data_IF_615390682998
#
_entry.id   IF_615390682998
#
_cell.length_a   1.000
_cell.length_b   1.000
_cell.length_c   1.000
_cell.angle_alpha   90.00
_cell.angle_beta   90.00
_cell.angle_gamma   90.00
#
_symmetry.space_group_name_H-M   'P 1'
#
loop_
_entity.id
_entity.type
_entity.pdbx_description
1 polymer ?
#
# COMPACT_ATOMS: atom_id res chain seq x y z
N UNK A 1 -32.23 -11.73 -32.33
CA UNK A 1 -30.81 -10.67 -32.08
C UNK A 1 -29.61 -11.92 -31.61
N UNK A 2 -28.11 -12.24 -32.11
CA UNK A 2 -27.47 -13.02 -31.59
C UNK A 2 -27.02 -11.99 -30.17
N UNK A 3 -26.27 -12.29 -29.39
CA UNK A 3 -25.42 -11.72 -28.20
C UNK A 3 -24.45 -12.35 -28.49
N UNK A 4 -23.31 -11.67 -28.01
CA UNK A 4 -21.81 -12.37 -27.94
C UNK A 4 -21.95 -13.16 -26.81
N UNK A 5 -21.20 -14.33 -27.18
CA UNK A 5 -21.24 -15.18 -26.08
C UNK A 5 -19.90 -15.73 -25.85
N UNK A 6 -19.84 -16.00 -24.17
CA UNK A 6 -18.86 -16.26 -23.80
C UNK A 6 -18.14 -18.11 -23.77
N UNK A 7 -17.01 -18.25 -23.41
CA UNK A 7 -16.58 -19.55 -22.64
C UNK A 7 -18.14 -20.36 -22.21
N UNK A 8 -17.77 -21.65 -22.56
CA UNK A 8 -18.82 -22.13 -21.12
C UNK A 8 -18.04 -22.43 -20.28
N UNK A 9 -18.43 -23.05 -18.96
CA UNK A 9 -18.01 -23.13 -17.35
C UNK A 9 -17.31 -24.83 -17.63
N UNK A 10 -17.84 -25.53 -18.61
CA UNK A 10 -17.24 -26.69 -18.55
C UNK A 10 -16.09 -27.34 -19.92
N UNK A 11 -16.09 -25.92 -20.04
CA UNK A 11 -15.00 -25.88 -21.12
C UNK A 11 -13.57 -26.20 -20.62
N UNK A 12 -12.48 -27.62 -21.16
CA UNK A 12 -11.14 -27.85 -20.05
C UNK A 12 -10.30 -26.91 -21.22
N UNK A 13 -9.36 -26.73 -20.43
CA UNK A 13 -7.69 -26.98 -21.54
C UNK A 13 -6.81 -28.07 -21.25
N UNK A 14 -6.06 -28.44 -22.14
CA UNK A 14 -5.35 -29.07 -22.69
C UNK A 14 -4.37 -29.20 -20.89
N UNK A 15 -3.89 -27.90 -20.88
CA UNK A 15 -3.08 -27.79 -19.74
C UNK A 15 -3.53 -26.70 -18.96
N UNK A 16 -3.53 -26.77 -17.43
CA UNK A 16 -3.70 -25.74 -16.69
C UNK A 16 -3.24 -24.20 -17.14
N UNK A 17 -3.85 -23.08 -17.03
CA UNK A 17 -3.79 -22.01 -16.98
C UNK A 17 -2.83 -21.45 -16.35
N UNK A 18 -1.26 -20.69 -16.84
CA UNK A 18 -1.01 -20.37 -15.06
C UNK A 18 -1.62 -18.94 -14.92
N UNK A 19 -1.22 -18.85 -13.25
CA UNK A 19 -1.96 -17.30 -12.93
C UNK A 19 -1.28 -16.29 -13.52
N UNK A 20 0.21 -16.59 -13.87
CA UNK A 20 0.62 -15.04 -14.31
C UNK A 20 0.03 -15.21 -15.75
N UNK A 21 -0.51 -15.67 -16.54
CA UNK A 21 -0.80 -15.71 -17.82
C UNK A 21 -1.79 -14.57 -17.84
N UNK A 22 -3.05 -15.24 -16.53
CA UNK A 22 -4.10 -14.18 -16.37
C UNK A 22 -3.86 -12.92 -15.97
N UNK A 23 -2.62 -12.55 -15.43
CA UNK A 23 -2.57 -11.59 -14.96
C UNK A 23 -1.81 -10.22 -16.29
N UNK A 24 -1.86 -9.39 -16.22
CA UNK A 24 -1.16 -8.39 -18.19
C UNK A 24 -0.13 -8.10 -17.33
N UNK A 25 0.60 -7.82 -17.99
CA UNK A 25 2.42 -7.38 -18.02
C UNK A 25 2.11 -5.93 -17.39
N UNK A 26 1.00 -5.04 -17.97
CA UNK A 26 1.28 -3.66 -17.10
C UNK A 26 0.40 -3.29 -15.80
N UNK A 27 -0.08 -4.63 -15.62
CA UNK A 27 -0.64 -4.60 -14.15
C UNK A 27 -0.39 -4.34 -13.13
N UNK A 28 -1.62 -3.41 -12.40
CA UNK A 28 -0.57 -2.85 -11.04
C UNK A 28 0.09 -3.96 -9.84
N UNK A 29 -0.82 -4.97 -10.02
CA UNK A 29 0.03 -5.74 -9.18
C UNK A 29 1.71 -6.23 -9.22
N UNK A 30 1.58 -6.37 -10.68
CA UNK A 30 3.08 -6.37 -10.79
C UNK A 30 4.21 -5.11 -10.61
N UNK A 31 3.56 -3.64 -10.50
CA UNK A 31 4.57 -2.62 -9.87
C UNK A 31 4.27 -2.78 -8.27
N UNK A 32 3.31 -3.37 -7.47
CA UNK A 32 3.22 -3.39 -6.22
C UNK A 32 4.27 -4.59 -5.99
N UNK A 33 4.42 -5.68 -6.67
CA UNK A 33 5.61 -6.43 -6.65
C UNK A 33 6.50 -5.59 -6.45
N UNK A 34 6.92 -5.52 -7.74
CA UNK A 34 8.30 -5.36 -8.28
C UNK A 34 8.97 -3.72 -7.11
N UNK A 35 7.75 -3.19 -6.58
CA UNK A 35 8.36 -1.99 -5.33
C UNK A 35 8.76 -2.71 -3.94
N UNK A 36 8.03 -3.98 -3.60
CA UNK A 36 8.20 -4.43 -2.13
C UNK A 36 9.71 -4.93 -2.95
N UNK A 37 9.45 -5.23 -3.67
CA UNK A 37 10.95 -6.00 -3.96
C UNK A 37 12.37 -5.36 -3.75
N UNK A 38 12.42 -4.21 -4.13
CA UNK A 38 13.54 -3.47 -3.83
C UNK A 38 13.37 -2.49 -2.48
N UNK A 39 12.48 -2.49 -1.56
CA UNK A 39 12.74 -2.32 -0.33
C UNK A 39 13.27 -3.12 1.07
N UNK A 40 14.14 -2.43 1.14
CA UNK A 40 14.87 -3.04 2.79
C UNK A 40 13.63 -3.15 3.72
N UNK A 41 13.20 -3.96 4.13
CA UNK A 41 11.88 -4.48 5.29
C UNK A 41 12.71 -3.89 6.56
N UNK A 42 14.17 -4.98 6.54
CA UNK A 42 14.74 -4.56 7.53
C UNK A 42 14.99 -3.03 8.19
N UNK A 43 15.58 -2.86 7.67
CA UNK A 43 16.00 -1.34 7.47
C UNK A 43 14.59 -0.22 7.47
N UNK A 44 13.33 -0.59 6.96
CA UNK A 44 12.32 0.14 7.33
C UNK A 44 11.49 -0.15 8.67
N UNK A 45 12.35 -1.42 9.73
CA UNK A 45 12.12 -1.63 10.80
C UNK A 45 10.74 -2.60 11.05
N UNK A 46 9.98 -3.26 10.01
CA UNK A 46 9.48 -4.24 10.06
C UNK A 46 9.98 -5.92 11.10
N UNK A 47 8.79 -5.65 11.88
CA UNK A 47 8.56 -7.37 12.49
C UNK A 47 9.38 -8.18 11.74
N UNK A 48 9.71 -9.15 12.43
CA UNK A 48 10.11 -10.83 11.30
C UNK A 48 10.39 -10.95 10.23
N UNK A 49 11.14 -9.29 10.03
CA UNK A 49 11.96 -9.12 8.45
C UNK A 49 12.95 -10.71 8.46
N UNK A 50 13.74 -10.92 10.12
CA UNK A 50 14.71 -11.76 9.92
C UNK A 50 13.57 -13.08 10.83
N UNK A 51 13.56 -13.80 10.06
CA UNK A 51 12.99 -15.24 10.64
C UNK A 51 13.29 -15.78 11.51
N UNK A 52 13.47 -15.94 12.81
CA UNK A 52 13.37 -17.06 13.70
C UNK A 52 13.83 -18.56 13.53
N UNK A 53 15.16 -18.90 14.21
CA UNK A 53 15.23 -20.38 13.61
C UNK A 53 14.29 -21.39 14.71
N UNK A 54 13.44 -21.32 15.62
CA UNK A 54 12.89 -22.34 16.37
C UNK A 54 11.33 -21.87 15.64
N UNK A 55 10.53 -22.61 15.83
CA UNK A 55 9.21 -22.28 15.94
C UNK A 55 7.99 -22.23 14.48
N UNK A 56 6.89 -22.02 14.88
CA UNK A 56 6.19 -21.95 12.98
C UNK A 56 6.87 -20.71 11.96
N UNK A 57 7.43 -20.70 11.34
CA UNK A 57 7.86 -19.88 10.25
C UNK A 57 6.54 -18.69 10.32
N UNK A 58 7.02 -17.32 9.91
CA UNK A 58 6.14 -16.30 10.11
C UNK A 58 5.63 -16.19 8.48
N UNK A 59 4.60 -15.28 7.98
CA UNK A 59 4.35 -15.07 6.72
C UNK A 59 5.57 -14.18 6.70
N UNK A 60 5.79 -14.29 5.18
CA UNK A 60 7.25 -12.85 4.66
C UNK A 60 6.45 -11.76 4.79
N UNK A 61 6.77 -10.85 5.99
CA UNK A 61 6.77 -8.88 5.80
C UNK A 61 6.19 -8.46 4.37
N UNK A 62 6.70 -9.33 3.74
CA UNK A 62 6.86 -8.62 2.29
C UNK A 62 5.27 -8.94 1.39
N UNK A 63 4.76 -10.21 1.87
CA UNK A 63 3.72 -10.89 1.17
C UNK A 63 2.53 -9.71 2.37
N UNK A 64 2.63 -9.70 3.40
CA UNK A 64 1.71 -8.76 4.34
C UNK A 64 1.51 -7.37 3.68
N UNK A 65 2.90 -7.12 3.19
CA UNK A 65 2.76 -5.58 2.91
C UNK A 65 2.22 -5.32 1.23
N UNK A 66 2.50 -6.33 0.64
CA UNK A 66 1.72 -6.20 -1.21
C UNK A 66 0.52 -6.43 -0.60
N UNK A 67 -0.46 -6.99 -0.01
CA UNK A 67 -1.79 -7.25 0.36
C UNK A 67 -2.25 -5.74 0.80
N UNK A 68 -1.31 -5.06 1.78
CA UNK A 68 -2.37 -3.96 2.34
C UNK A 68 -2.00 -2.30 1.23
N UNK A 69 -0.63 -2.45 0.15
CA UNK A 69 -1.10 -1.69 -0.54
C UNK A 69 -1.86 -2.06 -1.70
N UNK A 70 -2.52 -3.36 -2.20
CA UNK A 70 -3.09 -3.69 -3.00
C UNK A 70 -4.54 -3.34 -2.69
N UNK A 71 -4.94 -3.47 -1.07
CA UNK A 71 -6.36 -3.05 -0.51
C UNK A 71 -6.57 -1.54 -0.41
N UNK A 72 -4.84 -0.80 -0.23
CA UNK A 72 -4.99 0.60 -0.28
C UNK A 72 -5.24 1.01 -2.07
N UNK A 73 -5.08 0.35 -2.90
CA UNK A 73 -5.14 1.14 -3.85
C UNK A 73 -6.52 0.82 -4.72
N UNK A 74 -7.42 0.03 -4.28
CA UNK A 74 -8.77 -0.65 -4.40
C UNK A 74 -9.60 -0.77 -3.65
N UNK A 75 -9.38 0.13 -2.66
CA UNK A 75 -10.18 0.46 -1.56
C UNK A 75 -10.33 -0.31 -0.43
N UNK A 76 -10.50 -1.50 -0.05
CA UNK A 76 -10.19 -2.56 0.64
C UNK A 76 -9.65 -2.71 2.21
N UNK A 77 -10.05 -2.08 2.91
CA UNK A 77 -9.73 -1.49 4.24
C UNK A 77 -10.16 -2.23 5.31
N UNK A 78 -10.97 -3.55 5.25
CA UNK A 78 -11.04 -4.56 6.27
C UNK A 78 -10.30 -5.99 6.28
N UNK A 79 -10.00 -6.33 7.06
CA UNK A 79 -8.90 -6.88 6.80
C UNK A 79 -9.37 -8.30 6.77
N UNK A 80 -10.86 -8.76 6.96
CA UNK A 80 -11.78 -9.75 6.48
C UNK A 80 -11.98 -9.84 5.04
N UNK A 81 -11.83 -8.45 4.37
CA UNK A 81 -12.59 -8.15 3.32
C UNK A 81 -11.15 -8.80 2.60
N UNK A 82 -9.92 -8.48 3.09
CA UNK A 82 -8.57 -9.01 2.57
C UNK A 82 -8.41 -10.01 2.35
N UNK A 83 -8.64 -10.61 3.38
CA UNK A 83 -8.30 -12.22 4.03
C UNK A 83 -9.49 -12.61 2.74
N UNK A 84 -10.69 -12.41 2.41
CA UNK A 84 -11.59 -13.12 1.73
C UNK A 84 -11.30 -13.32 -0.12
N UNK A 85 -10.58 -11.63 -0.19
CA UNK A 85 -10.03 -11.52 -1.54
C UNK A 85 -9.29 -12.62 -1.81
N UNK A 86 -7.86 -12.68 -0.77
CA UNK A 86 -6.72 -13.76 -1.18
C UNK A 86 -7.52 -14.96 -1.37
N UNK A 87 -8.95 -15.29 -1.45
CA UNK A 87 -9.60 -16.88 -1.61
C UNK A 87 -10.23 -16.53 -3.60
N UNK A 88 -10.27 -15.77 -3.46
CA UNK A 88 -11.14 -15.23 -4.82
C UNK A 88 -10.78 -15.24 -5.85
N UNK A 89 -9.85 -13.78 -5.45
CA UNK A 89 -9.10 -12.90 -6.87
C UNK A 89 -7.76 -13.28 -6.94
N UNK A 90 -7.82 -13.42 -8.59
CA UNK A 90 -6.71 -13.68 -9.17
C UNK A 90 -5.53 -12.77 -9.05
N UNK A 91 -5.72 -11.83 -8.77
CA UNK A 91 -4.85 -10.89 -8.65
C UNK A 91 -4.43 -11.00 -7.35
N UNK A 92 -4.92 -11.13 -6.69
CA UNK A 92 -4.30 -11.40 -5.25
C UNK A 92 -3.57 -12.45 -5.13
N UNK A 93 -3.72 -13.62 -5.41
CA UNK A 93 -3.58 -15.22 -5.44
C UNK A 93 -2.32 -14.97 -6.35
N UNK A 94 -1.71 -14.17 -7.50
CA UNK A 94 -1.24 -13.96 -7.90
C UNK A 94 0.14 -12.99 -7.03
N UNK A 95 -0.17 -12.22 -6.47
CA UNK A 95 0.89 -11.13 -5.90
C UNK A 95 1.00 -11.85 -4.23
N UNK A 96 0.49 -12.69 -4.09
CA UNK A 96 0.76 -13.57 -2.77
C UNK A 96 1.15 -14.91 -3.24
N UNK A 97 1.47 -15.43 -4.42
CA UNK A 97 1.95 -16.62 -4.64
C UNK A 97 0.61 -17.69 -4.11
N UNK A 98 -0.21 -17.37 -3.75
CA UNK A 98 -1.61 -18.12 -3.29
C UNK A 98 -1.63 -18.06 -1.56
N UNK A 99 -0.61 -17.21 -0.75
CA UNK A 99 -0.77 -17.62 0.37
C UNK A 99 -2.17 -17.26 0.75
N UNK A 100 -3.09 -17.30 1.76
CA UNK A 100 -4.20 -16.51 2.72
C UNK A 100 -4.23 -16.80 3.88
N UNK A 101 -3.81 -15.65 3.90
CA UNK A 101 -3.51 -15.09 5.92
C UNK A 101 -4.91 -14.85 6.08
N UNK A 102 -4.85 -15.40 7.20
CA UNK A 102 -6.12 -14.91 8.13
C UNK A 102 -6.68 -13.60 8.26
N UNK A 103 -7.46 -12.97 8.74
CA UNK A 103 -7.65 -11.50 8.87
C UNK A 103 -7.26 -10.89 9.87
N UNK A 104 -6.99 -12.08 11.54
CA UNK A 104 -6.48 -11.51 12.46
C UNK A 104 -4.90 -11.58 12.03
N UNK A 105 -4.28 -12.18 11.62
CA UNK A 105 -2.58 -12.23 10.81
C UNK A 105 -2.49 -10.74 10.00
N UNK A 106 -3.49 -10.32 8.94
CA UNK A 106 -3.57 -9.24 8.24
C UNK A 106 -3.71 -8.05 9.21
N UNK A 107 -4.82 -8.21 10.30
CA UNK A 107 -5.02 -6.71 11.47
C UNK A 107 -3.78 -6.52 12.29
N UNK A 108 -3.23 -7.75 12.61
CA UNK A 108 -2.22 -7.74 13.87
C UNK A 108 -1.02 -7.20 12.86
N UNK A 109 -0.61 -7.84 11.62
CA UNK A 109 0.53 -7.06 11.07
C UNK A 109 0.53 -5.73 10.99
N UNK A 110 -0.85 -4.91 10.61
CA UNK A 110 -0.58 -3.42 10.55
C UNK A 110 -0.48 -3.50 11.37
N UNK A 111 -1.13 -3.43 12.77
CA UNK A 111 -0.88 -2.39 14.34
C UNK A 111 0.20 -2.59 14.62
N UNK A 112 0.82 -4.07 14.17
CA UNK A 112 2.13 -4.01 14.88
C UNK A 112 3.81 -3.37 14.47
N UNK A 113 3.07 -3.18 13.03
CA UNK A 113 4.06 -2.18 12.42
C UNK A 113 4.04 -0.49 11.75
N UNK A 114 2.78 -0.39 12.35
CA UNK A 114 2.08 1.20 12.04
C UNK A 114 3.45 2.25 11.37
N UNK A 115 4.90 2.58 12.44
CA UNK A 115 5.93 2.67 12.23
C UNK A 115 6.30 2.28 10.77
N UNK A 116 6.49 1.19 10.01
CA UNK A 116 7.16 0.41 9.56
C UNK A 116 6.39 0.83 8.09
N UNK A 117 5.43 0.93 8.11
CA UNK A 117 3.83 1.35 7.11
C UNK A 117 4.31 2.77 6.83
N UNK A 118 4.41 3.65 7.46
CA UNK A 118 4.35 4.65 7.58
C UNK A 118 5.86 5.18 6.85
N UNK A 119 6.84 4.83 7.04
CA UNK A 119 7.93 4.56 6.40
C UNK A 119 7.84 4.66 5.27
N UNK A 120 7.23 3.07 4.51
CA UNK A 120 6.91 2.68 3.52
C UNK A 120 6.54 3.32 2.73
N UNK A 121 5.68 4.12 2.74
CA UNK A 121 4.79 5.07 2.27
C UNK A 121 5.66 6.20 1.82
N UNK A 122 6.24 6.56 2.97
CA UNK A 122 7.29 7.98 2.76
C UNK A 122 8.00 7.38 1.59
N UNK A 123 9.01 6.60 1.73
CA UNK A 123 9.80 5.81 0.92
C UNK A 123 9.00 5.63 -0.68
N UNK A 124 8.28 5.12 -1.05
CA UNK A 124 7.16 5.15 -2.06
C UNK A 124 7.07 6.50 -2.55
N UNK A 125 7.03 7.81 -1.71
CA UNK A 125 6.33 9.28 -2.16
C UNK A 125 8.24 9.62 -2.80
N UNK A 126 9.38 9.08 -2.00
CA UNK A 126 10.19 9.76 -1.97
C UNK A 126 10.71 9.08 -3.83
N UNK A 127 10.30 7.46 -3.66
CA UNK A 127 11.25 7.06 -5.33
C UNK A 127 9.88 7.67 -6.10
N UNK A 128 8.78 7.97 -6.21
CA UNK A 128 8.19 8.36 -7.15
C UNK A 128 8.69 9.99 -7.34
N UNK A 129 9.48 10.60 -6.59
CA UNK A 129 9.47 12.23 -6.87
C UNK A 129 10.99 11.88 -7.41
N UNK A 130 12.07 10.53 -7.19
CA UNK A 130 13.68 10.84 -7.83
C UNK A 130 13.09 9.97 -9.17
N UNK A 131 11.83 9.28 -9.13
CA UNK A 131 11.50 8.73 -10.97
C UNK A 131 10.70 9.80 -11.59
N UNK A 132 10.84 11.36 -11.23
CA UNK A 132 9.92 12.25 -11.79
C UNK A 132 8.58 11.80 -11.72
N UNK A 133 7.92 11.29 -11.73
CA UNK A 133 6.34 10.66 -11.24
C UNK A 133 5.84 12.00 -10.79
N UNK A 134 6.60 12.32 -9.53
CA UNK A 134 5.86 13.82 -8.54
C UNK A 134 7.16 14.44 -9.13
N UNK A 135 6.59 15.95 -9.63
CA UNK A 135 7.25 17.10 -10.23
C UNK A 135 6.52 18.41 -9.60
N UNK A 136 7.64 19.19 -9.22
CA UNK A 136 7.36 20.43 -8.85
C UNK A 136 8.54 21.40 -9.32
N UNK A 137 8.30 22.32 -9.90
CA UNK A 137 8.91 23.86 -10.88
C UNK A 137 9.42 24.52 -9.40
N UNK A 138 10.91 24.62 -9.15
CA UNK A 138 11.33 25.35 -8.26
C UNK A 138 11.77 27.07 -9.23
N UNK A 139 10.36 28.03 -8.84
CA UNK A 139 10.89 29.06 -9.45
C UNK A 139 11.39 29.98 -8.31
N UNK A 140 12.55 30.33 -8.46
CA UNK A 140 13.10 31.39 -7.66
C UNK A 140 13.41 32.39 -8.11
N UNK A 141 12.68 33.78 -7.99
CA UNK A 141 12.69 35.01 -8.17
C UNK A 141 13.36 35.70 -7.41
N UNK A 142 14.31 36.54 -7.50
CA UNK A 142 15.19 37.58 -7.14
C UNK A 142 14.57 38.67 -7.11
N UNK A 143 14.03 39.10 -5.91
CA UNK A 143 13.52 40.54 -5.82
C UNK A 143 13.85 41.43 -4.69
N UNK A 144 13.59 42.55 -4.83
CA UNK A 144 13.77 43.70 -3.45
C UNK A 144 12.30 43.50 -2.97
N UNK A 145 12.54 43.16 -1.49
CA UNK A 145 10.82 43.30 -1.03
C UNK A 145 10.17 44.44 -0.86
N UNK A 146 8.89 44.94 -1.67
CA UNK A 146 8.29 46.19 -1.56
C UNK A 146 7.13 45.55 -0.30
N UNK A 147 6.26 46.46 -0.10
CA UNK A 147 5.25 46.48 0.43
C UNK A 147 4.38 46.25 -0.25
N UNK A 148 3.64 44.76 -0.59
CA UNK A 148 2.95 44.36 -1.37
C UNK A 148 1.17 44.11 -0.67
N UNK A 149 -0.16 44.36 -0.85
CA UNK A 149 -1.35 43.79 -0.45
C UNK A 149 -1.54 42.23 -1.06
N UNK A 150 -0.23 42.05 -0.43
CA UNK A 150 -0.40 40.23 0.36
C UNK A 150 -1.03 40.24 1.25
N UNK A 151 -1.99 38.80 1.32
CA UNK A 151 -2.37 38.20 2.74
C UNK A 151 -1.23 37.69 3.39
N UNK A 152 -1.07 38.07 4.45
CA UNK A 152 0.08 37.02 5.78
C UNK A 152 -0.38 35.78 5.69
N UNK A 153 -1.61 35.72 4.92
CA UNK A 153 -1.95 34.05 5.16
C UNK A 153 -1.40 33.39 4.06
N UNK A 154 -1.12 33.61 3.04
CA UNK A 154 -0.24 33.39 1.61
C UNK A 154 1.05 33.01 1.83
N UNK A 155 1.85 33.77 2.68
CA UNK A 155 3.40 33.57 2.92
C UNK A 155 3.59 32.28 3.94
N UNK A 156 4.16 31.32 3.43
CA UNK A 156 4.33 29.92 3.57
C UNK A 156 6.09 30.41 4.77
N UNK A 157 5.84 30.19 5.73
CA UNK A 157 7.06 30.01 6.78
C UNK A 157 7.72 28.84 6.52
N UNK A 158 8.92 28.37 7.23
CA UNK A 158 9.38 27.10 7.26
C UNK A 158 8.63 26.52 8.85
N UNK A 159 8.11 27.96 10.28
CA UNK A 159 7.66 27.79 11.00
C UNK A 159 5.78 27.04 10.70
N UNK A 160 5.42 27.55 9.57
CA UNK A 160 4.25 26.85 8.83
C UNK A 160 4.20 25.77 8.78
N UNK A 161 5.33 25.14 7.77
CA UNK A 161 5.54 24.30 6.93
C UNK A 161 5.72 22.70 8.39
N UNK A 162 6.48 23.22 9.39
CA UNK A 162 6.35 22.20 10.14
C UNK A 162 4.83 22.27 11.02
N UNK A 163 4.41 22.95 11.12
CA UNK A 163 3.23 22.76 11.56
C UNK A 163 2.31 21.94 10.73
N UNK A 164 2.46 22.25 9.40
CA UNK A 164 1.36 21.07 8.45
C UNK A 164 1.87 19.83 8.36
N UNK A 165 3.54 19.80 8.90
CA UNK A 165 3.89 17.80 8.63
C UNK A 165 3.14 17.81 10.36
N UNK A 166 3.60 18.19 11.17
CA UNK A 166 3.17 17.82 12.16
C UNK A 166 0.84 17.75 12.44
N UNK A 167 0.60 18.57 11.91
CA UNK A 167 -0.72 18.14 10.98
C UNK A 167 -1.38 16.76 10.47
N UNK A 168 -0.59 16.93 9.33
CA UNK A 168 -0.33 15.49 8.59
C UNK A 168 0.25 14.35 9.14
N UNK A 169 0.93 14.13 10.49
CA UNK A 169 1.24 13.18 11.05
C UNK A 169 0.39 12.87 11.92
N UNK A 170 -0.37 13.61 12.66
CA UNK A 170 -1.83 13.72 13.52
C UNK A 170 -2.70 12.77 12.53
N UNK A 171 -2.75 13.42 11.06
CA UNK A 171 -4.15 12.68 10.33
C UNK A 171 -4.03 11.29 10.21
N UNK A 172 -2.56 10.93 9.50
CA UNK A 172 -2.44 9.45 9.30
C UNK A 172 -2.19 8.50 10.67
N UNK A 173 -1.80 8.72 11.87
CA UNK A 173 -1.84 8.49 12.95
C UNK A 173 -3.54 8.23 13.21
N UNK A 174 -4.51 8.84 13.38
CA UNK A 174 -6.06 9.43 13.46
C UNK A 174 -6.61 7.96 12.38
N UNK A 175 -5.89 7.96 11.02
CA UNK A 175 -6.23 7.56 10.38
C UNK A 175 -6.43 5.80 10.39
N UNK A 176 -5.16 5.56 11.26
CA UNK A 176 -4.59 3.65 11.30
C UNK A 176 -5.68 3.49 12.75
N UNK A 177 -6.23 4.28 13.47
CA UNK A 177 -6.64 3.98 14.67
C UNK A 177 -8.10 3.58 14.30
N UNK A 178 -8.27 4.77 13.64
CA UNK A 178 -10.61 3.89 13.03
C UNK A 178 -9.93 2.93 12.14
N UNK A 179 -9.09 2.35 11.39
CA UNK A 179 -8.92 1.28 10.74
C UNK A 179 -8.81 -0.05 11.95
N UNK A 180 -8.15 0.58 13.38
CA UNK A 180 -8.03 -0.58 13.81
C UNK A 180 -9.03 -0.58 14.68
N UNK A 181 -10.12 0.07 15.19
CA UNK A 181 -11.43 0.34 15.73
C UNK A 181 -12.23 -0.30 15.02
N UNK A 182 -12.75 -0.10 13.57
CA UNK A 182 -13.06 -0.82 12.57
C UNK A 182 -12.82 -2.51 12.98
N UNK A 183 -11.20 -2.71 12.87
CA UNK A 183 -11.04 -4.36 12.54
C UNK A 183 -11.69 -5.08 13.84
N UNK A 184 -11.30 -4.27 15.04
CA UNK A 184 -12.18 -4.75 16.36
C UNK A 184 -13.98 -4.89 16.28
N UNK A 185 -14.29 -3.98 15.51
CA UNK A 185 -16.01 -4.42 15.34
C UNK A 185 -16.09 -5.10 14.28
N UNK A 186 -15.88 -5.59 13.56
CA UNK A 186 -15.75 -6.73 13.25
C UNK A 186 -15.70 -7.79 13.45
N UNK A 187 -14.51 -7.98 14.76
CA UNK A 187 -13.87 -9.10 15.62
C UNK A 187 -15.33 -9.48 16.74
N UNK A 188 -16.59 -8.79 16.78
CA UNK A 188 -17.37 -8.99 17.69
C UNK A 188 -18.72 -9.06 17.16
#
# INVERSE_FOLDING_TARGET
>A
MAYIQGEPRNQTSLFPVSIDELIPADHLVRVIDAYVARIDLKVLGFDKAEPKVNGRPPYNPADLLKLYLYGYFYQIRSSRRLEAECQRNVEVMWLLNRLAPDFKTIADFRRDNTVAFSATCRAFVQFCRGAGLVKGDLVAIDGSKFRAVASNRRHVSTKHLKRDLEKLDQRIARYLATLDESDQSESA
#
